data_IF_650583655583
#
_entry.id   IF_650583655583
#
_cell.length_a   1.000
_cell.length_b   1.000
_cell.length_c   1.000
_cell.angle_alpha   90.00
_cell.angle_beta   90.00
_cell.angle_gamma   90.00
#
_symmetry.space_group_name_H-M   'P 1'
#
loop_
_entity.id
_entity.type
_entity.pdbx_description
1 polymer ?
#
# COMPACT_ATOMS: atom_id res chain seq x y z
N UNK A 1 -21.40 -7.33 -19.95
CA UNK A 1 -20.89 -7.68 -19.46
C UNK A 1 -19.90 -8.66 -20.53
N UNK A 2 -17.90 -8.90 -20.70
CA UNK A 2 -17.63 -9.31 -21.74
C UNK A 2 -16.67 -9.82 -20.74
N UNK A 3 -16.58 -11.51 -20.72
CA UNK A 3 -15.51 -11.96 -20.18
C UNK A 3 -14.44 -12.25 -21.51
N UNK A 4 -13.60 -12.15 -21.21
CA UNK A 4 -12.35 -12.69 -22.02
C UNK A 4 -11.47 -14.17 -21.59
N UNK A 5 -11.40 -15.42 -22.29
CA UNK A 5 -10.38 -16.00 -21.83
C UNK A 5 -9.32 -15.74 -22.74
N UNK A 6 -8.26 -16.21 -21.95
CA UNK A 6 -6.78 -16.27 -22.63
C UNK A 6 -6.46 -17.80 -23.08
N UNK A 7 -6.05 -17.90 -24.51
CA UNK A 7 -5.62 -19.15 -24.87
C UNK A 7 -4.51 -19.36 -24.92
N UNK A 8 -4.30 -20.36 -24.29
CA UNK A 8 -2.65 -21.08 -24.43
C UNK A 8 -1.03 -20.43 -24.96
N UNK A 9 -0.21 -21.44 -23.58
CA UNK A 9 0.91 -21.97 -23.88
C UNK A 9 1.90 -21.01 -24.25
N UNK A 10 2.89 -20.73 -23.27
CA UNK A 10 4.55 -20.78 -23.83
C UNK A 10 5.16 -21.16 -22.25
N UNK A 11 5.54 -22.42 -21.94
CA UNK A 11 6.55 -23.11 -21.23
C UNK A 11 7.91 -22.50 -21.42
N UNK A 12 8.34 -21.70 -20.58
CA UNK A 12 9.82 -21.15 -20.23
C UNK A 12 10.10 -22.13 -19.08
N UNK A 13 11.08 -23.16 -19.19
CA UNK A 13 11.83 -24.10 -18.45
C UNK A 13 12.80 -23.22 -17.30
N UNK A 14 12.75 -23.81 -16.18
CA UNK A 14 13.29 -23.89 -15.00
C UNK A 14 14.80 -23.82 -15.00
N UNK A 15 15.47 -23.13 -14.83
CA UNK A 15 16.85 -23.27 -13.95
C UNK A 15 17.44 -22.15 -14.10
N UNK A 16 18.34 -21.95 -12.60
CA UNK A 16 18.99 -21.02 -12.58
C UNK A 16 18.13 -19.79 -11.24
N UNK A 17 19.23 -20.47 -9.87
CA UNK A 17 18.92 -19.52 -8.66
C UNK A 17 19.44 -18.20 -8.85
N UNK A 18 19.02 -17.05 -9.41
CA UNK A 18 19.73 -15.15 -9.42
C UNK A 18 18.51 -14.90 -8.58
N UNK A 19 18.54 -14.58 -7.34
CA UNK A 19 16.90 -13.83 -7.06
C UNK A 19 17.46 -12.05 -8.09
N UNK A 20 17.20 -12.28 -9.55
CA UNK A 20 16.98 -11.20 -10.16
C UNK A 20 15.69 -10.52 -9.67
N UNK A 21 15.03 -10.03 -8.47
CA UNK A 21 13.84 -9.33 -8.26
C UNK A 21 13.46 -8.37 -9.07
N UNK A 22 12.90 -8.65 -10.28
CA UNK A 22 11.85 -8.10 -11.00
C UNK A 22 11.07 -6.90 -10.22
N UNK A 23 11.33 -6.06 -10.35
CA UNK A 23 10.17 -4.81 -9.49
C UNK A 23 8.76 -5.66 -9.66
N UNK A 24 8.41 -5.70 -8.69
CA UNK A 24 6.89 -6.07 -8.58
C UNK A 24 6.09 -4.77 -8.62
N UNK A 25 5.70 -4.46 -10.35
CA UNK A 25 4.31 -3.52 -10.47
C UNK A 25 3.15 -3.86 -9.77
N UNK A 26 2.74 -2.84 -8.90
CA UNK A 26 1.24 -2.74 -8.09
C UNK A 26 0.85 -1.53 -8.54
N UNK A 27 -0.34 -1.75 -9.52
CA UNK A 27 -1.72 -0.90 -9.74
C UNK A 27 -2.46 -0.56 -8.52
N UNK A 28 -2.55 0.38 -7.76
CA UNK A 28 -3.75 0.71 -6.89
C UNK A 28 -4.78 1.75 -7.50
N UNK A 29 -5.75 1.30 -6.96
CA UNK A 29 -7.08 2.29 -7.72
C UNK A 29 -7.82 2.68 -5.94
N UNK A 30 -8.19 4.08 -5.94
CA UNK A 30 -8.52 4.06 -4.94
C UNK A 30 -9.97 4.51 -5.20
N UNK A 31 -11.12 4.07 -4.11
CA UNK A 31 -12.09 3.37 -4.11
C UNK A 31 -12.76 4.98 -3.87
N UNK A 32 -14.04 4.84 -5.17
CA UNK A 32 -14.57 6.57 -4.97
C UNK A 32 -16.05 6.00 -4.02
N UNK A 33 -15.93 7.23 -3.15
CA UNK A 33 -16.75 7.83 -2.13
C UNK A 33 -18.47 7.88 -2.77
N UNK A 34 -18.30 7.30 -3.96
CA UNK A 34 -20.15 7.82 -4.23
C UNK A 34 -21.34 6.85 -4.29
N UNK A 35 -20.89 5.34 -3.57
CA UNK A 35 -21.38 4.54 -3.47
C UNK A 35 -22.37 3.83 -2.25
N UNK A 36 -21.55 4.30 -1.09
CA UNK A 36 -21.79 4.09 0.33
C UNK A 36 -21.26 5.26 1.21
N UNK A 37 -21.96 6.20 1.83
CA UNK A 37 -21.42 6.75 3.00
C UNK A 37 -20.58 5.86 3.50
N UNK A 38 -18.91 6.51 3.32
CA UNK A 38 -18.02 6.16 4.45
C UNK A 38 -17.16 5.09 4.44
N UNK A 39 -17.04 4.17 3.12
CA UNK A 39 -15.49 3.50 2.50
C UNK A 39 -15.31 4.43 1.69
N UNK A 40 -14.20 5.23 2.53
CA UNK A 40 -12.44 5.49 1.54
C UNK A 40 -11.85 4.45 1.58
N UNK A 41 -11.09 3.91 0.21
CA UNK A 41 -10.39 2.86 0.31
C UNK A 41 -9.45 3.06 -0.72
N UNK A 42 -8.55 1.61 -1.03
CA UNK A 42 -7.84 1.18 -1.97
C UNK A 42 -7.90 0.01 -2.38
N UNK A 43 -7.63 -0.17 -3.68
CA UNK A 43 -7.66 -1.78 -4.18
C UNK A 43 -6.59 -1.84 -4.87
N UNK A 44 -5.45 -2.81 -4.89
CA UNK A 44 -4.75 -3.05 -5.42
C UNK A 44 -4.43 -4.22 -6.15
N UNK A 45 -3.61 -4.27 -7.30
CA UNK A 45 -4.06 -5.44 -8.47
C UNK A 45 -2.40 -5.51 -8.89
N UNK A 46 -2.02 -6.88 -8.91
CA UNK A 46 -0.81 -7.50 -9.62
C UNK A 46 -1.13 -7.22 -11.21
N UNK A 47 0.34 -7.25 -11.89
CA UNK A 47 0.27 -7.24 -13.13
C UNK A 47 -0.13 -7.92 -14.21
N UNK A 48 -1.19 -9.24 -13.46
CA UNK A 48 -2.01 -9.99 -14.03
C UNK A 48 -3.29 -9.40 -13.85
N UNK A 49 -4.12 -8.79 -13.38
CA UNK A 49 -5.19 -7.76 -13.08
C UNK A 49 -5.94 -8.66 -11.87
N UNK A 50 -5.06 -9.69 -11.07
CA UNK A 50 -5.97 -10.14 -9.94
C UNK A 50 -5.31 -8.74 -9.01
N UNK A 51 -6.82 -8.79 -8.00
CA UNK A 51 -6.55 -8.18 -7.04
C UNK A 51 -5.85 -8.66 -5.88
N UNK A 52 -4.43 -8.32 -5.30
CA UNK A 52 -3.63 -8.89 -4.28
C UNK A 52 -4.22 -8.31 -2.97
N UNK A 53 -4.35 -7.07 -2.83
CA UNK A 53 -4.43 -6.26 -1.66
C UNK A 53 -5.99 -5.37 -1.84
N UNK A 54 -6.59 -5.19 -0.44
CA UNK A 54 -6.88 -4.12 -0.32
C UNK A 54 -7.42 -3.87 1.19
N UNK A 55 -7.22 -2.28 1.12
CA UNK A 55 -7.21 -0.96 2.21
C UNK A 55 -8.58 -0.51 2.65
N UNK A 56 -9.09 -0.93 3.31
CA UNK A 56 -10.36 -0.33 3.58
C UNK A 56 -10.51 0.37 5.34
N UNK A 57 -11.01 1.67 5.06
CA UNK A 57 -10.91 2.46 5.92
C UNK A 57 -12.64 2.40 6.58
N UNK A 58 -12.46 1.96 8.17
CA UNK A 58 -13.29 1.15 8.92
C UNK A 58 -13.95 2.47 9.68
N UNK A 59 -13.38 3.95 9.47
CA UNK A 59 -13.78 5.14 10.42
C UNK A 59 -15.23 5.98 10.71
N UNK A 60 -16.29 4.75 9.89
CA UNK A 60 -17.42 6.07 9.71
C UNK A 60 -18.86 5.93 10.85
N UNK A 61 -18.62 4.60 11.79
CA UNK A 61 -19.61 4.25 12.48
C UNK A 61 -19.89 4.44 13.60
N UNK A 62 -18.94 5.35 13.93
CA UNK A 62 -19.08 6.02 15.65
C UNK A 62 -18.14 7.29 15.59
N UNK A 63 -18.72 8.11 15.80
CA UNK A 63 -18.13 9.31 15.86
C UNK A 63 -17.54 9.85 17.24
N UNK A 64 -17.15 8.70 17.80
CA UNK A 64 -16.19 8.93 19.06
C UNK A 64 -14.42 7.86 19.16
N UNK A 65 -14.70 6.99 18.08
CA UNK A 65 -13.86 6.10 17.51
C UNK A 65 -12.83 6.52 16.75
N UNK A 66 -11.42 6.84 16.26
CA UNK A 66 -10.96 6.76 15.39
C UNK A 66 -10.47 5.88 14.91
N UNK A 67 -11.90 4.76 14.10
CA UNK A 67 -10.78 3.34 13.81
C UNK A 67 -10.10 3.24 12.61
N UNK A 68 -8.76 2.68 12.82
CA UNK A 68 -7.57 2.47 11.87
C UNK A 68 -8.08 1.94 10.25
N UNK A 69 -7.18 2.41 9.96
CA UNK A 69 -6.99 1.46 8.51
C UNK A 69 -6.70 -0.36 8.72
N UNK A 70 -7.31 -0.75 7.66
CA UNK A 70 -7.14 -2.44 7.77
C UNK A 70 -6.82 -2.78 6.44
N UNK A 71 -5.26 -3.38 6.12
CA UNK A 71 -4.75 -3.65 5.02
C UNK A 71 -5.38 -5.54 4.79
N UNK A 72 -5.53 -6.08 3.91
CA UNK A 72 -6.39 -7.50 3.61
C UNK A 72 -5.55 -7.49 2.17
N UNK A 73 -5.60 -9.19 2.24
CA UNK A 73 -5.40 -9.85 1.51
C UNK A 73 -6.55 -9.88 0.12
N UNK A 74 -6.54 -10.19 -1.27
CA UNK A 74 -7.80 -10.58 -1.96
C UNK A 74 -8.85 -11.13 -1.73
N UNK A 75 -8.22 -12.01 -1.14
CA UNK A 75 -10.12 -12.85 -0.55
C UNK A 75 -10.37 -12.50 0.87
N UNK A 76 -9.85 -11.14 1.29
CA UNK A 76 -10.23 -9.92 2.56
C UNK A 76 -10.25 -10.47 3.94
N UNK A 77 -8.83 -11.25 4.11
CA UNK A 77 -8.29 -12.10 5.43
C UNK A 77 -7.39 -10.81 5.52
N UNK A 78 -8.09 -10.33 7.03
CA UNK A 78 -6.58 -8.97 8.00
C UNK A 78 -5.62 -9.32 8.04
N UNK A 79 -4.44 -8.76 6.81
CA UNK A 79 -3.20 -9.40 7.20
C UNK A 79 -2.39 -8.32 7.97
N UNK A 80 -2.82 -6.55 8.45
CA UNK A 80 -2.45 -5.78 9.02
C UNK A 80 -3.45 -4.51 9.40
N UNK A 81 -3.35 -4.34 10.98
CA UNK A 81 -4.50 -3.31 11.24
C UNK A 81 -3.33 -2.05 11.27
N UNK A 82 -3.33 -0.84 10.65
CA UNK A 82 -2.86 0.50 11.36
C UNK A 82 -3.61 1.45 12.46
N UNK A 83 -3.23 1.93 13.57
CA UNK A 83 -4.35 2.60 14.12
C UNK A 83 -3.51 4.14 14.11
N UNK A 84 -4.08 5.16 14.06
CA UNK A 84 -3.72 6.65 14.95
C UNK A 84 -3.69 6.38 16.12
N UNK A 85 -2.28 6.84 16.57
CA UNK A 85 -2.29 7.36 17.92
C UNK A 85 -2.53 8.37 18.63
N UNK A 86 -3.76 8.44 19.60
CA UNK A 86 -4.43 9.74 20.16
C UNK A 86 -3.35 10.59 20.94
N UNK A 87 -3.66 11.95 20.95
CA UNK A 87 -2.94 13.12 20.97
C UNK A 87 -1.34 12.86 20.83
N UNK A 88 -0.93 12.38 19.63
CA UNK A 88 0.59 12.48 19.07
C UNK A 88 0.63 13.52 18.35
N UNK A 89 1.32 14.13 18.68
CA UNK A 89 2.10 15.56 18.28
C UNK A 89 2.36 15.62 16.07
N UNK A 90 2.83 14.35 16.16
CA UNK A 90 3.05 13.84 14.88
C UNK A 90 2.78 13.14 13.61
N UNK A 91 1.11 13.35 13.93
CA UNK A 91 0.15 12.44 13.59
C UNK A 91 0.61 10.82 13.37
N UNK A 92 0.93 10.27 14.59
CA UNK A 92 1.71 8.94 14.25
C UNK A 92 0.65 7.56 14.52
N UNK A 93 1.43 7.06 13.47
CA UNK A 93 0.66 5.85 13.18
C UNK A 93 1.47 4.37 13.59
N UNK A 94 0.46 3.59 14.59
CA UNK A 94 1.08 2.15 14.37
C UNK A 94 0.20 0.54 13.74
N UNK A 95 1.90 0.28 13.02
CA UNK A 95 1.02 -1.14 12.53
C UNK A 95 1.05 -2.12 13.41
N UNK A 96 0.01 -3.00 13.36
CA UNK A 96 -0.35 -4.35 14.41
C UNK A 96 -0.76 -5.28 13.04
N UNK A 97 0.10 -6.49 13.44
CA UNK A 97 -0.30 -7.81 12.84
C UNK A 97 -1.14 -8.46 12.95
N UNK A 98 -2.40 -8.75 11.50
CA UNK A 98 -3.30 -9.08 11.89
C UNK A 98 -3.46 -10.42 12.14
N UNK A 99 -4.26 -10.77 13.02
CA UNK A 99 -4.23 -12.29 13.81
C UNK A 99 -5.74 -12.55 13.37
N UNK A 100 -6.36 -14.24 13.37
CA UNK A 100 -7.70 -14.83 13.15
C UNK A 100 -7.47 -14.89 14.65
N UNK A 101 -9.08 -14.28 15.62
CA UNK A 101 -9.10 -15.20 16.66
C UNK A 101 -8.42 -13.89 18.54
N UNK A 102 -9.20 -13.77 18.86
CA UNK A 102 -8.88 -13.34 20.48
C UNK A 102 -7.90 -13.76 20.89
N UNK A 103 -7.41 -12.44 21.21
CA UNK A 103 -6.29 -12.29 22.91
C UNK A 103 -6.45 -10.99 23.43
N UNK A 104 -6.40 -10.90 24.82
CA UNK A 104 -6.56 -10.08 25.31
C UNK A 104 -5.06 -9.33 26.10
N UNK A 105 -4.35 -9.14 24.96
CA UNK A 105 -2.94 -8.38 25.39
C UNK A 105 -3.27 -7.14 24.12
N UNK A 106 -1.99 -6.19 25.27
CA UNK A 106 -1.59 -4.97 23.98
C UNK A 106 -0.72 -5.71 22.74
N UNK A 107 -0.95 -5.77 21.88
CA UNK A 107 0.03 -6.11 20.50
C UNK A 107 0.43 -5.17 20.19
N UNK A 108 2.24 -5.51 20.49
CA UNK A 108 3.02 -4.83 20.28
C UNK A 108 2.87 -4.50 18.46
N UNK A 109 3.26 -3.35 18.14
CA UNK A 109 3.29 -3.06 17.34
C UNK A 109 4.14 -3.20 16.37
N UNK A 110 4.15 -3.66 15.13
CA UNK A 110 5.35 -4.30 14.20
C UNK A 110 5.99 -3.20 13.35
N UNK A 111 5.31 -2.16 13.28
CA UNK A 111 6.32 -0.69 13.28
C UNK A 111 5.45 0.67 13.46
N UNK A 112 6.13 2.03 13.81
CA UNK A 112 5.78 3.04 13.59
C UNK A 112 5.92 4.27 12.82
N UNK A 113 4.94 4.86 12.22
CA UNK A 113 5.33 5.91 10.95
C UNK A 113 4.63 7.06 11.75
N UNK A 114 5.55 8.23 11.61
CA UNK A 114 5.02 9.36 11.73
C UNK A 114 5.12 10.62 10.70
N UNK A 115 5.14 11.28 10.75
CA UNK A 115 5.18 12.84 9.70
C UNK A 115 6.73 13.02 10.15
N UNK A 116 7.24 13.38 9.35
CA UNK A 116 8.74 13.99 9.59
C UNK A 116 8.83 15.62 10.51
N UNK A 117 7.74 16.24 10.00
CA UNK A 117 7.58 17.85 9.85
C UNK A 117 6.18 17.82 10.24
N UNK A 118 5.63 18.75 11.35
CA UNK A 118 4.20 19.30 11.69
C UNK A 118 4.22 20.47 10.91
N UNK A 119 5.04 21.23 10.90
CA UNK A 119 5.03 23.29 10.49
C UNK A 119 4.78 22.75 8.88
N UNK A 120 5.54 21.87 7.95
CA UNK A 120 5.20 21.45 6.74
C UNK A 120 4.17 20.72 5.88
N UNK A 121 3.93 21.40 5.05
CA UNK A 121 2.20 20.44 4.57
C UNK A 121 3.13 19.35 3.34
N UNK A 122 3.94 18.80 3.32
CA UNK A 122 4.62 17.97 2.80
C UNK A 122 4.13 16.47 3.52
N UNK A 123 3.75 15.45 2.61
CA UNK A 123 3.14 14.26 2.76
C UNK A 123 4.67 13.40 2.96
N UNK A 124 5.67 13.68 3.67
CA UNK A 124 6.73 13.45 4.06
C UNK A 124 7.06 12.63 5.23
N UNK A 125 7.31 11.44 5.63
CA UNK A 125 7.00 10.59 6.54
C UNK A 125 8.51 9.55 6.89
N UNK A 126 8.29 9.20 8.49
CA UNK A 126 9.03 8.36 8.70
C UNK A 126 8.37 7.06 9.55
N UNK A 127 8.76 5.56 9.17
CA UNK A 127 8.64 4.90 9.75
C UNK A 127 9.85 3.84 10.55
N UNK A 128 9.46 3.70 11.28
CA UNK A 128 10.60 2.75 12.49
C UNK A 128 9.95 1.43 12.65
N UNK A 129 10.34 0.29 12.44
CA UNK A 129 10.49 -1.17 12.35
C UNK A 129 10.65 -1.61 13.78
N UNK A 130 9.82 -2.03 14.86
CA UNK A 130 9.86 -2.98 15.67
C UNK A 130 10.94 -3.79 15.90
N UNK A 131 12.20 -3.28 16.83
CA UNK A 131 12.77 -4.29 17.10
C UNK A 131 14.03 -3.97 16.31
N UNK A 132 14.38 -2.60 15.55
CA UNK A 132 15.12 -2.32 15.12
C UNK A 132 16.33 -1.55 16.54
N UNK A 133 17.69 -1.82 16.35
CA UNK A 133 18.62 -1.74 17.10
C UNK A 133 18.60 -0.46 18.05
N UNK A 134 17.80 -0.17 19.05
CA UNK A 134 18.13 0.91 20.18
C UNK A 134 19.51 1.22 20.56
N UNK A 135 19.54 2.52 19.62
CA UNK A 135 20.64 3.27 19.79
C UNK A 135 21.58 4.08 18.68
N UNK A 136 20.54 3.96 17.24
CA UNK A 136 20.33 4.79 16.16
C UNK A 136 19.27 5.84 16.04
N UNK A 137 19.32 6.73 16.19
CA UNK A 137 17.52 7.94 16.04
C UNK A 137 17.64 7.92 14.86
N UNK A 138 17.83 6.89 13.79
CA UNK A 138 17.49 7.25 11.85
C UNK A 138 16.34 6.15 11.53
N UNK A 139 15.35 6.53 11.20
CA UNK A 139 14.59 5.95 10.64
C UNK A 139 14.83 4.21 9.22
N UNK A 140 14.06 3.33 9.74
CA UNK A 140 14.22 2.22 9.10
C UNK A 140 14.06 2.72 7.53
N UNK A 141 13.22 3.09 7.05
CA UNK A 141 12.24 3.93 6.13
C UNK A 141 12.20 4.75 5.78
N UNK A 142 12.28 5.75 5.16
CA UNK A 142 12.15 7.84 4.50
C UNK A 142 10.72 7.62 3.14
N UNK A 143 9.74 7.95 3.77
CA UNK A 143 8.98 8.78 2.64
C UNK A 143 9.06 10.01 2.13
N UNK A 144 9.41 10.21 1.26
CA UNK A 144 9.69 11.45 0.50
C UNK A 144 8.56 11.77 -0.40
N UNK A 145 8.38 13.18 -0.99
CA UNK A 145 7.63 13.69 -2.20
C UNK A 145 6.20 13.94 -1.46
N UNK A 146 5.23 13.89 -2.53
CA UNK A 146 3.91 14.22 -2.30
C UNK A 146 3.07 12.95 -3.35
N UNK A 147 1.99 12.93 -2.24
CA UNK A 147 1.22 11.80 -2.75
C UNK A 147 -0.16 12.52 -3.75
N UNK A 148 -0.25 14.04 -3.37
CA UNK A 148 -1.16 14.00 -4.54
C UNK A 148 -0.85 14.76 -5.99
N UNK A 149 0.34 14.58 -5.91
CA UNK A 149 1.83 14.63 -7.21
C UNK A 149 1.88 13.60 -7.82
N UNK A 150 2.01 12.39 -6.82
CA UNK A 150 2.07 10.96 -7.87
C UNK A 150 3.32 10.74 -7.87
N UNK A 151 4.01 12.02 -7.12
CA UNK A 151 5.93 11.98 -6.99
C UNK A 151 6.16 11.22 -5.34
N UNK A 152 5.63 9.86 -4.78
CA UNK A 152 6.39 9.25 -3.44
C UNK A 152 7.22 8.55 -3.77
N UNK A 153 8.56 8.14 -2.96
CA UNK A 153 9.21 7.35 -2.90
C UNK A 153 9.24 7.05 -1.33
N UNK A 154 10.00 5.67 -0.92
CA UNK A 154 9.92 4.86 -0.03
C UNK A 154 11.43 4.67 -0.07
N UNK A 155 12.12 5.05 0.85
CA UNK A 155 13.91 4.67 0.67
C UNK A 155 14.10 4.17 2.32
N UNK A 156 15.10 2.91 1.76
CA UNK A 156 15.62 2.72 3.21
C UNK A 156 16.83 3.03 4.13
N UNK A 157 17.11 2.74 5.17
CA UNK A 157 18.26 3.31 5.96
C UNK A 157 19.49 3.68 4.97
N UNK A 158 19.97 3.08 3.79
CA UNK A 158 20.95 3.24 3.42
C UNK A 158 20.66 4.18 2.33
N UNK A 159 19.36 5.05 2.22
CA UNK A 159 18.93 6.18 0.58
C UNK A 159 18.60 5.34 -0.16
N UNK A 160 18.94 4.02 -0.28
CA UNK A 160 18.15 3.03 -1.59
C UNK A 160 17.03 3.21 -1.80
N UNK A 161 16.22 3.28 -3.04
CA UNK A 161 14.49 3.51 -3.21
C UNK A 161 13.97 2.20 -3.60
N UNK A 162 13.52 1.67 -2.18
CA UNK A 162 12.82 0.53 -1.91
C UNK A 162 11.86 0.16 -3.20
N UNK A 163 10.63 1.79 -2.83
CA UNK A 163 9.53 1.73 -3.82
C UNK A 163 8.97 3.03 -4.32
N UNK A 164 8.47 2.81 -5.42
CA UNK A 164 7.92 4.30 -5.90
C UNK A 164 7.02 4.19 -6.49
N UNK A 165 6.05 5.51 -6.52
CA UNK A 165 4.81 5.90 -7.23
C UNK A 165 4.85 6.02 -7.95
N UNK A 166 4.23 5.98 -9.42
CA UNK A 166 4.37 6.31 -10.79
C UNK A 166 2.69 6.51 -11.26
N UNK A 167 2.57 7.57 -12.41
CA UNK A 167 1.10 7.50 -13.08
C UNK A 167 1.49 6.54 -13.59
N UNK A 168 0.14 5.53 -14.09
CA UNK A 168 -0.10 4.68 -15.15
C UNK A 168 0.09 5.00 -16.79
N UNK A 169 1.07 4.93 -17.36
CA UNK A 169 0.72 5.04 -18.88
C UNK A 169 -0.34 4.14 -19.25
N UNK A 170 -1.15 4.79 -19.88
CA UNK A 170 -2.00 3.46 -20.64
C UNK A 170 -1.34 3.44 -21.79
N UNK A 171 -1.52 2.05 -22.25
CA UNK A 171 -0.79 1.99 -23.39
C UNK A 171 -1.80 2.50 -24.41
N UNK A 172 -1.65 3.61 -25.41
CA UNK A 172 -2.41 3.34 -26.54
C UNK A 172 -2.55 2.47 -27.02
N UNK A 173 -3.66 1.51 -27.37
CA UNK A 173 -4.31 0.84 -28.53
C UNK A 173 -4.22 1.55 -29.66
N UNK A 174 -3.23 1.30 -30.40
CA UNK A 174 -3.98 2.26 -31.84
C UNK A 174 -4.82 1.33 -32.36
N UNK A 175 -5.96 1.43 -32.41
CA UNK A 175 -7.20 1.46 -33.53
C UNK A 175 -6.22 1.25 -34.59
N UNK A 176 -5.98 0.76 -35.43
CA UNK A 176 -5.87 0.39 -36.86
C UNK A 176 -6.81 -0.41 -37.29
N UNK A 177 -8.06 0.85 -37.92
CA UNK A 177 -8.80 0.64 -38.74
C UNK A 177 -8.83 0.16 -39.89
N UNK A 178 -8.90 -0.98 -39.84
CA UNK A 178 -8.35 -1.11 -41.60
C UNK A 178 -10.11 -1.51 -42.17
N UNK A 179 -10.20 -0.28 -42.56
CA UNK A 179 -10.91 0.05 -43.72
C UNK A 179 -10.20 -0.31 -45.19
N UNK A 180 -10.54 -1.37 -45.31
CA UNK A 180 -10.53 -1.82 -47.10
C UNK A 180 -11.53 -2.27 -47.87
N UNK A 181 -12.04 -1.61 -48.19
CA UNK A 181 -12.81 -1.63 -49.56
C UNK A 181 -13.40 -3.18 -49.88
#
# INVERSE_FOLDING_TARGET
MYRIHPTTENKCHARGTEKSTCPSVLTVWKKSSMTFQGTDGFSVYDSTGKMVFRVDNYSRRNRCTTRGLVLMDGSGKPLMTMKPQILSMHEQWNGFQGDDSSKTNPKTPVFSMRRRSIIQSSDEAEVFMWGSIIGVMAPDFRIDGCFRSRHCKIRDCNGEVAAEISRKKAKHHTFVERRCI
#
